data_IF_088012872134
#
_entry.id   IF_088012872134
#
_cell.length_a   1.000
_cell.length_b   1.000
_cell.length_c   1.000
_cell.angle_alpha   90.00
_cell.angle_beta   90.00
_cell.angle_gamma   90.00
#
_symmetry.space_group_name_H-M   'P 1'
#
loop_
_entity.id
_entity.type
_entity.pdbx_description
1 polymer ?
#
# COMPACT_ATOMS: atom_id res chain seq x y z
N UNK A 1 1.17 0.86 15.27
CA UNK A 1 -0.37 0.38 15.46
C UNK A 1 -0.52 -1.29 15.52
N UNK A 2 -0.48 -2.34 16.64
CA UNK A 2 -0.27 -3.54 16.28
C UNK A 2 -1.08 -3.76 14.56
N UNK A 3 -1.81 -3.26 14.06
CA UNK A 3 -2.15 -3.83 12.83
C UNK A 3 -0.93 -3.91 11.45
N UNK A 4 -0.12 -2.66 11.43
CA UNK A 4 0.75 -2.60 10.93
C UNK A 4 2.24 -3.64 10.83
N UNK A 5 2.50 -3.80 12.19
CA UNK A 5 3.21 -4.72 12.69
C UNK A 5 2.66 -6.51 12.05
N UNK A 6 1.36 -6.63 12.14
CA UNK A 6 0.99 -7.87 11.66
C UNK A 6 1.24 -8.21 10.25
N UNK A 7 0.55 -6.91 9.67
CA UNK A 7 0.55 -7.27 8.26
C UNK A 7 2.20 -7.00 7.34
N UNK A 8 2.96 -6.43 8.22
CA UNK A 8 4.45 -6.14 7.82
C UNK A 8 5.04 -7.70 8.05
N UNK A 9 4.83 -8.16 9.27
CA UNK A 9 5.03 -9.72 9.37
C UNK A 9 4.60 -10.38 8.78
N UNK A 10 2.97 -10.75 8.23
CA UNK A 10 2.56 -11.17 7.51
C UNK A 10 3.33 -11.23 5.65
N UNK A 11 3.67 -10.03 5.72
CA UNK A 11 3.97 -10.20 4.11
C UNK A 11 5.56 -10.63 4.07
N UNK A 12 5.94 -10.43 5.26
CA UNK A 12 7.85 -10.89 5.21
C UNK A 12 8.64 -10.57 4.37
N UNK A 13 9.02 -11.69 3.40
CA UNK A 13 10.05 -11.82 2.52
C UNK A 13 9.07 -11.43 1.48
N UNK A 14 7.84 -12.05 1.35
CA UNK A 14 7.24 -12.27 0.27
C UNK A 14 7.14 -10.96 -0.81
N UNK A 15 6.91 -11.09 -2.06
CA UNK A 15 6.90 -9.62 -2.84
C UNK A 15 5.41 -8.54 -3.24
N UNK A 16 4.53 -9.23 -2.81
CA UNK A 16 3.21 -9.36 -2.86
C UNK A 16 2.47 -9.69 -1.52
N UNK A 17 1.25 -9.74 -0.85
CA UNK A 17 0.52 -9.77 0.25
C UNK A 17 0.09 -11.44 -0.04
N UNK A 18 -0.08 -11.92 -0.77
CA UNK A 18 -0.41 -12.76 -1.49
C UNK A 18 0.42 -13.94 -2.71
N UNK A 19 0.66 -15.25 -2.83
CA UNK A 19 1.46 -15.64 -3.55
C UNK A 19 2.60 -14.76 -4.50
N UNK A 20 2.81 -15.07 -5.37
CA UNK A 20 4.11 -14.35 -7.10
C UNK A 20 3.37 -13.52 -7.22
N UNK A 21 2.32 -12.84 -7.79
CA UNK A 21 1.36 -12.30 -8.04
C UNK A 21 0.58 -10.83 -7.25
N UNK A 22 0.73 -9.85 -8.45
CA UNK A 22 -0.45 -8.63 -7.78
C UNK A 22 -2.03 -9.05 -7.54
N UNK A 23 -2.41 -9.00 -5.91
CA UNK A 23 -4.05 -9.42 -6.10
C UNK A 23 -4.56 -8.43 -5.88
N UNK A 24 -6.20 -8.39 -5.86
CA UNK A 24 -6.79 -6.90 -5.28
C UNK A 24 -6.61 -6.56 -3.81
N UNK A 25 -5.55 -7.51 -2.76
CA UNK A 25 -5.40 -7.40 -1.96
C UNK A 25 -4.41 -6.23 -1.36
N UNK A 26 -3.20 -5.94 -2.48
CA UNK A 26 -2.28 -5.03 -2.12
C UNK A 26 -2.82 -4.16 -3.16
N UNK A 27 -3.75 -4.09 -3.77
CA UNK A 27 -4.53 -2.71 -4.10
C UNK A 27 -5.22 -1.97 -2.90
N UNK A 28 -6.06 -2.88 -2.14
CA UNK A 28 -6.79 -2.70 -1.08
C UNK A 28 -5.81 -1.68 0.13
N UNK A 29 -5.03 -2.70 0.18
CA UNK A 29 -3.60 -2.10 1.03
C UNK A 29 -3.24 -0.63 0.57
N UNK A 30 -3.26 -0.69 -0.52
CA UNK A 30 -2.37 1.18 -0.87
C UNK A 30 -3.60 1.98 -0.83
N UNK A 31 -5.06 1.52 -0.72
CA UNK A 31 -5.94 2.53 -0.55
C UNK A 31 -6.25 2.45 0.42
N UNK A 32 -6.14 1.98 1.03
CA UNK A 32 -6.71 1.89 2.51
C UNK A 32 -4.96 2.86 3.46
N UNK A 33 -4.82 2.59 2.71
CA UNK A 33 -2.55 3.00 3.88
C UNK A 33 -2.92 4.57 3.13
N UNK A 34 -3.32 5.10 1.98
CA UNK A 34 -3.43 6.41 1.61
C UNK A 34 -4.07 6.98 2.57
N UNK A 35 -5.76 6.72 2.63
CA UNK A 35 -6.60 7.43 3.48
C UNK A 35 -6.09 7.53 4.90
N UNK A 36 -4.93 6.08 5.37
CA UNK A 36 -4.71 6.33 6.80
C UNK A 36 -3.40 7.32 6.50
N UNK A 37 -3.14 7.13 5.87
CA UNK A 37 -2.01 8.19 5.84
C UNK A 37 -2.18 9.66 5.73
N UNK A 38 -3.14 10.30 4.92
CA UNK A 38 -3.63 11.66 5.48
C UNK A 38 -3.98 11.71 7.23
N UNK A 39 -4.46 10.89 7.28
CA UNK A 39 -4.58 10.85 9.22
C UNK A 39 -3.30 10.69 9.95
N UNK A 40 -2.23 10.00 9.78
CA UNK A 40 -1.36 9.67 10.34
C UNK A 40 -0.08 9.81 9.60
N UNK A 41 0.66 10.66 9.19
CA UNK A 41 1.78 10.47 7.98
C UNK A 41 2.96 9.75 8.38
N UNK A 42 2.99 9.54 9.39
CA UNK A 42 4.34 8.62 9.94
C UNK A 42 3.95 7.45 10.43
N UNK A 43 2.61 7.13 10.00
CA UNK A 43 1.56 5.63 10.52
C UNK A 43 2.89 4.42 9.76
N UNK A 44 3.59 4.71 8.71
CA UNK A 44 4.76 3.64 7.83
C UNK A 44 6.18 3.37 8.31
N UNK A 45 6.58 4.64 9.05
CA UNK A 45 7.77 5.01 9.37
C UNK A 45 9.14 4.07 9.34
N UNK A 46 8.57 2.96 10.65
CA UNK A 46 9.12 2.13 10.59
C UNK A 46 8.46 0.41 10.24
N UNK A 47 7.65 0.82 8.95
CA UNK A 47 7.37 -0.78 8.53
C UNK A 47 7.93 -0.15 6.71
N UNK A 48 9.00 -0.85 6.29
CA UNK A 48 9.62 -0.20 4.98
C UNK A 48 9.16 -0.84 3.88
N UNK A 49 9.06 -2.00 4.48
CA UNK A 49 8.41 -3.07 3.18
C UNK A 49 6.95 -3.00 3.20
N UNK A 50 6.21 -2.66 4.17
CA UNK A 50 4.59 -1.94 3.41
C UNK A 50 4.71 -0.67 2.29
N UNK A 51 5.91 0.04 2.68
CA UNK A 51 5.57 1.44 2.06
C UNK A 51 6.56 0.78 0.90
N UNK A 52 7.51 -0.22 0.55
CA UNK A 52 7.82 -0.82 -0.83
C UNK A 52 6.47 -1.13 -1.71
N UNK A 53 5.44 -2.31 -0.61
CA UNK A 53 4.70 -3.11 -1.50
C UNK A 53 3.38 -1.60 -2.40
N UNK A 54 3.40 -0.46 -1.94
CA UNK A 54 2.20 0.54 -1.89
C UNK A 54 3.42 1.00 -3.30
N UNK A 55 4.78 1.27 -3.23
CA UNK A 55 5.07 1.53 -4.45
C UNK A 55 5.07 1.05 -5.56
N UNK A 56 4.91 -0.44 -5.30
CA UNK A 56 5.40 -1.58 -6.40
C UNK A 56 3.72 -1.47 -7.00
N UNK A 57 2.44 -1.20 -6.68
CA UNK A 57 1.05 -1.34 -6.74
C UNK A 57 1.10 0.25 -7.52
N UNK A 58 1.09 1.33 -7.06
CA UNK A 58 1.44 2.45 -7.91
C UNK A 58 2.37 2.61 -8.99
N UNK A 59 3.19 1.77 -8.76
CA UNK A 59 4.24 1.60 -10.07
C UNK A 59 3.99 1.44 -11.32
N UNK A 60 2.76 0.30 -11.17
CA UNK A 60 1.67 -0.80 -12.23
C UNK A 60 0.95 0.47 -13.05
N UNK A 61 1.26 -0.26 -14.63
CA UNK A 61 0.97 1.77 -15.62
C UNK A 61 -0.22 1.55 -15.42
N UNK A 62 -1.07 0.53 -15.46
CA UNK A 62 -2.92 1.18 -15.42
C UNK A 62 -3.03 1.78 -14.17
N UNK A 63 -2.36 1.61 -13.06
CA UNK A 63 -2.93 2.05 -11.51
C UNK A 63 -2.31 3.26 -11.61
N UNK A 64 -1.15 3.49 -11.91
CA UNK A 64 -0.21 5.00 -11.99
C UNK A 64 -1.26 6.14 -12.93
N UNK A 65 -1.52 5.41 -13.89
CA UNK A 65 -2.74 6.16 -15.05
C UNK A 65 -4.03 6.30 -14.54
N UNK A 66 -4.45 5.93 -13.86
CA UNK A 66 -5.65 5.83 -12.93
C UNK A 66 -5.31 7.60 -11.66
N UNK A 67 -4.54 7.20 -10.85
CA UNK A 67 -4.12 7.83 -9.69
C UNK A 67 -3.56 9.46 -10.45
N UNK A 68 -3.19 9.30 -11.43
CA UNK A 68 -2.82 10.42 -12.36
C UNK A 68 -3.89 11.10 -12.41
N UNK A 69 -5.25 10.50 -13.16
CA UNK A 69 -5.99 10.95 -13.53
C UNK A 69 -7.78 11.45 -12.48
N UNK A 70 -7.71 10.71 -11.76
CA UNK A 70 -8.63 10.65 -10.91
C UNK A 70 -8.92 11.76 -10.31
N UNK A 71 -9.83 12.21 -9.91
CA UNK A 71 -10.01 13.76 -9.13
C UNK A 71 -8.94 13.66 -7.59
N UNK A 72 -8.96 14.56 -6.99
CA UNK A 72 -8.06 15.11 -6.14
C UNK A 72 -9.09 15.31 -5.10
N UNK A 73 -8.98 14.56 -3.93
CA UNK A 73 -10.44 14.54 -3.20
C UNK A 73 -9.39 14.27 -1.64
N UNK A 74 -9.64 14.67 -0.49
CA UNK A 74 -9.04 14.27 0.86
C UNK A 74 -9.42 13.25 1.15
N UNK A 75 -10.30 12.51 0.83
CA UNK A 75 -10.82 11.15 0.96
C UNK A 75 -11.33 10.48 -0.33
#
# INVERSE_FOLDING_TARGET
PHLMQDLDTYLGGKEWLIGNSVTWADFYWEICSTTLLVFKPDLLDIHPRLVTLRKKVQAIPAIANWIKRRPQTKL
#
